data_IF_031745462034
#
_entry.id   IF_031745462034
#
_cell.length_a   1.000
_cell.length_b   1.000
_cell.length_c   1.000
_cell.angle_alpha   90.00
_cell.angle_beta   90.00
_cell.angle_gamma   90.00
#
_symmetry.space_group_name_H-M   'P 1'
#
loop_
_entity.id
_entity.type
_entity.pdbx_description
1 polymer ?
#
# COMPACT_ATOMS: atom_id res chain seq x y z
N UNK A 1 18.67 -24.94 -4.05
CA UNK A 1 18.36 -23.39 -4.73
C UNK A 1 18.40 -22.46 -3.88
N UNK A 2 19.78 -21.96 -4.63
CA UNK A 2 20.31 -20.51 -4.23
C UNK A 2 18.79 -19.44 -4.22
N UNK A 3 18.17 -19.07 -3.38
CA UNK A 3 16.29 -18.21 -3.94
C UNK A 3 17.18 -17.23 -4.29
N UNK A 4 16.58 -16.78 -5.38
CA UNK A 4 17.18 -15.20 -6.36
C UNK A 4 17.11 -14.22 -5.38
N UNK A 5 17.93 -13.32 -4.89
CA UNK A 5 17.62 -12.30 -4.00
C UNK A 5 16.76 -11.22 -4.10
N UNK A 6 15.34 -11.79 -3.79
CA UNK A 6 14.45 -10.10 -4.00
C UNK A 6 14.86 -9.24 -3.79
N UNK A 7 14.60 -7.87 -5.31
CA UNK A 7 15.73 -6.82 -4.93
C UNK A 7 14.65 -5.83 -3.74
N UNK A 8 15.88 -6.10 -2.47
CA UNK A 8 15.49 -5.20 -1.41
C UNK A 8 15.21 -4.32 -1.51
N UNK A 9 14.98 -3.05 -2.45
CA UNK A 9 14.62 -2.04 -2.64
C UNK A 9 13.04 -2.12 -3.21
N UNK A 10 12.89 -2.82 -4.22
CA UNK A 10 11.40 -3.54 -4.60
C UNK A 10 10.58 -3.90 -3.30
N UNK A 11 11.31 -4.81 -2.55
CA UNK A 11 10.22 -5.15 -1.53
C UNK A 11 10.07 -4.31 -0.04
N UNK A 12 11.19 -3.46 0.01
CA UNK A 12 10.95 -2.34 1.20
C UNK A 12 9.92 -1.40 0.37
N UNK A 13 9.93 -0.76 -0.56
CA UNK A 13 9.31 0.29 -1.65
C UNK A 13 7.38 -0.38 -1.59
N UNK A 14 7.26 -1.73 -1.69
CA UNK A 14 6.20 -2.82 -1.55
C UNK A 14 5.55 -2.72 -0.24
N UNK A 15 6.35 -3.09 0.46
CA UNK A 15 5.81 -3.19 2.30
C UNK A 15 5.32 -1.47 2.48
N UNK A 16 6.13 -0.28 2.18
CA UNK A 16 5.40 0.80 2.45
C UNK A 16 4.58 1.08 1.94
N UNK A 17 4.14 0.85 0.85
CA UNK A 17 2.89 0.93 0.10
C UNK A 17 1.16 0.32 0.75
N UNK A 18 1.69 -0.93 1.06
CA UNK A 18 0.92 -1.87 1.75
C UNK A 18 0.72 -1.32 3.44
N UNK A 19 1.55 -0.92 3.85
CA UNK A 19 1.49 -0.68 5.53
C UNK A 19 0.63 0.90 5.17
N UNK A 20 0.94 1.49 4.56
CA UNK A 20 0.25 2.88 3.92
C UNK A 20 -0.95 2.91 3.89
N UNK A 21 -1.34 1.90 2.92
CA UNK A 21 -2.95 1.62 2.44
C UNK A 21 -3.34 1.28 3.61
N UNK A 22 -3.01 0.26 4.86
CA UNK A 22 -3.09 -0.57 5.84
C UNK A 22 -3.89 0.53 7.02
N UNK A 23 -2.63 1.30 7.15
CA UNK A 23 -3.14 2.38 8.49
C UNK A 23 -4.04 3.85 7.60
N UNK A 24 -3.89 3.94 6.46
CA UNK A 24 -5.45 4.64 5.68
C UNK A 24 -6.26 4.68 5.99
N UNK A 25 -6.64 3.10 5.75
CA UNK A 25 -7.86 2.34 5.84
C UNK A 25 -8.76 2.38 7.30
N UNK A 26 -7.35 1.81 8.10
CA UNK A 26 -7.43 2.01 9.71
C UNK A 26 -8.38 3.28 10.42
N UNK A 27 -7.56 4.06 9.40
CA UNK A 27 -7.72 5.32 9.95
C UNK A 27 -8.92 5.89 9.57
N UNK A 28 -9.21 5.80 8.12
CA UNK A 28 -10.36 6.32 7.48
C UNK A 28 -11.96 5.25 8.34
N UNK A 29 -11.67 4.18 8.72
CA UNK A 29 -12.71 3.61 9.23
C UNK A 29 -12.75 4.49 11.20
N UNK A 30 -11.55 5.03 11.70
CA UNK A 30 -12.07 5.33 13.26
C UNK A 30 -12.28 6.96 12.83
N UNK A 31 -12.57 7.46 11.67
CA UNK A 31 -12.98 8.83 11.53
C UNK A 31 -14.05 8.90 11.06
N UNK A 32 -14.86 8.04 10.30
CA UNK A 32 -16.02 7.42 9.97
C UNK A 32 -17.01 6.80 11.21
N UNK A 33 -16.58 6.34 12.16
CA UNK A 33 -17.02 5.79 13.39
C UNK A 33 -17.25 7.33 14.43
N UNK A 34 -16.78 8.01 14.13
CA UNK A 34 -16.76 9.43 14.80
C UNK A 34 -17.07 10.43 14.55
N UNK A 35 -17.76 10.18 12.89
CA UNK A 35 -18.93 11.41 12.20
C UNK A 35 -18.04 12.04 11.13
N UNK A 36 -16.51 12.44 11.14
CA UNK A 36 -15.78 13.13 10.46
C UNK A 36 -15.36 12.62 8.87
N UNK A 37 -16.63 12.50 8.19
CA UNK A 37 -16.89 12.15 6.95
C UNK A 37 -15.74 12.68 6.07
N UNK A 38 -15.69 13.70 6.01
CA UNK A 38 -14.71 14.41 5.24
C UNK A 38 -13.07 13.62 5.56
N UNK A 39 -12.76 13.53 6.78
CA UNK A 39 -11.43 13.05 7.03
C UNK A 39 -11.24 11.70 6.86
N UNK A 40 -12.68 10.88 6.90
CA UNK A 40 -12.44 9.44 6.39
C UNK A 40 -12.49 9.64 4.89
N UNK A 41 -13.40 10.46 4.33
CA UNK A 41 -13.17 10.13 2.77
C UNK A 41 -11.58 10.66 1.84
N UNK A 42 -10.85 11.67 2.88
CA UNK A 42 -9.24 12.18 2.77
C UNK A 42 -8.45 10.46 2.64
N UNK A 43 -8.41 10.16 4.04
CA UNK A 43 -7.81 8.69 4.42
C UNK A 43 -8.18 7.51 3.21
N UNK A 44 -9.72 7.73 2.81
CA UNK A 44 -9.96 6.48 1.87
C UNK A 44 -9.58 7.08 0.46
N UNK A 45 -9.33 8.06 -0.21
CA UNK A 45 -8.15 8.24 -0.63
C UNK A 45 -6.33 8.07 -0.98
N UNK A 46 -6.15 8.64 0.61
CA UNK A 46 -4.60 8.00 0.72
C UNK A 46 -4.49 6.56 0.37
N UNK A 47 -5.18 5.74 0.98
CA UNK A 47 -5.56 4.34 0.99
C UNK A 47 -5.49 3.88 -0.44
N UNK A 48 -6.39 4.16 -1.27
CA UNK A 48 -6.19 4.22 -2.92
C UNK A 48 -5.15 4.54 -3.69
N UNK A 49 -4.40 5.34 -3.04
CA UNK A 49 -3.37 5.75 -3.74
C UNK A 49 -1.97 5.08 -3.51
N UNK A 50 -2.30 4.66 -2.13
CA UNK A 50 -1.36 3.24 -2.09
C UNK A 50 -1.26 2.14 -2.56
N UNK A 51 -2.70 1.88 -2.46
CA UNK A 51 -3.53 0.22 -3.17
C UNK A 51 -2.49 0.78 -4.71
N UNK A 52 -2.97 1.50 -5.55
CA UNK A 52 -2.50 1.66 -7.04
C UNK A 52 -1.39 1.53 -7.18
N UNK A 53 -0.06 2.42 -5.70
CA UNK A 53 1.07 2.10 -6.00
C UNK A 53 1.42 0.85 -5.75
N UNK A 54 0.93 -0.17 -4.86
CA UNK A 54 1.50 -1.62 -4.21
C UNK A 54 1.06 -1.67 -5.76
N UNK A 55 0.01 -2.09 -6.34
CA UNK A 55 -0.53 -2.42 -7.85
C UNK A 55 0.71 -2.68 -9.19
N UNK A 56 1.03 -1.40 -9.21
CA UNK A 56 2.51 -0.36 -10.20
C UNK A 56 3.68 -1.82 -9.67
N UNK A 57 3.81 -1.81 -8.52
CA UNK A 57 5.21 -2.11 -7.98
C UNK A 57 4.96 -4.02 -8.22
N UNK A 58 3.74 -4.25 -7.45
CA UNK A 58 3.49 -6.14 -8.03
C UNK A 58 4.03 -6.01 -9.66
N UNK A 59 3.19 -5.20 -10.16
CA UNK A 59 3.14 -5.07 -11.89
C UNK A 59 4.89 -5.49 -12.35
N UNK A 60 5.87 -4.48 -11.59
CA UNK A 60 7.23 -4.53 -12.19
C UNK A 60 7.85 -5.14 -11.18
N UNK A 61 7.36 -6.77 -10.72
CA UNK A 61 8.16 -7.35 -9.94
C UNK A 61 9.14 -8.10 -10.65
N UNK A 62 10.35 -7.89 -10.08
CA UNK A 62 11.70 -7.99 -10.87
C UNK A 62 11.69 -9.37 -11.00
N UNK A 63 10.80 -10.43 -10.09
CA UNK A 63 11.33 -12.25 -10.20
C UNK A 63 10.09 -12.48 -11.36
N UNK A 64 9.21 -11.98 -11.88
CA UNK A 64 8.43 -12.17 -13.70
C UNK A 64 9.17 -11.59 -14.52
N UNK A 65 9.79 -11.43 -14.66
CA UNK A 65 10.82 -10.51 -15.54
C UNK A 65 12.10 -11.57 -16.23
N UNK A 66 12.79 -12.59 -15.56
CA UNK A 66 13.40 -13.42 -15.85
C UNK A 66 13.31 -14.54 -16.32
#
# INVERSE_FOLDING_TARGET
MPGVPVDAEWLHALRNAVNAATISTAAARSAFESGDIERAVRFLCESESASLRAADLLRQDPVRGS
#
